data_IF_570742432093
#
_entry.id   IF_570742432093
#
_cell.length_a   1.000
_cell.length_b   1.000
_cell.length_c   1.000
_cell.angle_alpha   90.00
_cell.angle_beta   90.00
_cell.angle_gamma   90.00
#
_symmetry.space_group_name_H-M   'P 1'
#
loop_
_entity.id
_entity.type
_entity.pdbx_description
1 polymer ?
#
# COMPACT_ATOMS: atom_id res chain seq x y z
N UNK A 1 9.46 13.66 26.28
CA UNK A 1 9.73 12.30 26.86
C UNK A 1 9.26 11.21 25.88
N UNK A 2 8.19 11.46 25.91
CA UNK A 2 7.64 9.80 25.00
C UNK A 2 7.74 9.78 23.65
N UNK A 3 7.95 10.86 23.14
CA UNK A 3 7.59 11.09 21.77
C UNK A 3 8.89 11.37 20.78
N UNK A 4 10.09 10.90 21.82
CA UNK A 4 11.52 10.72 21.20
C UNK A 4 12.11 9.09 21.43
N UNK A 5 11.24 8.35 21.56
CA UNK A 5 11.09 7.01 22.07
C UNK A 5 11.47 6.46 20.57
N UNK A 6 12.22 5.51 20.04
CA UNK A 6 12.47 4.67 19.31
C UNK A 6 10.81 3.82 19.24
N UNK A 7 10.22 3.23 18.09
CA UNK A 7 9.54 1.89 17.93
C UNK A 7 9.20 1.20 18.77
N UNK A 8 10.89 0.68 18.75
CA UNK A 8 11.33 -0.67 19.76
C UNK A 8 11.30 -0.56 21.08
N UNK A 9 11.46 0.76 21.69
CA UNK A 9 11.14 0.91 23.12
C UNK A 9 10.03 1.04 23.52
N UNK A 10 8.90 1.67 22.22
CA UNK A 10 8.12 2.41 22.57
C UNK A 10 6.75 0.21 22.81
N UNK A 11 7.18 -0.38 21.85
CA UNK A 11 6.55 -1.55 21.83
C UNK A 11 7.06 -2.14 22.65
N UNK A 12 8.52 -2.54 23.45
CA UNK A 12 9.00 -3.34 24.34
C UNK A 12 7.81 -2.54 25.75
N UNK A 13 8.00 -1.19 26.19
CA UNK A 13 7.04 -0.98 26.82
C UNK A 13 5.68 -1.29 26.67
N UNK A 14 5.27 -1.36 25.77
CA UNK A 14 3.51 -1.72 25.57
C UNK A 14 3.71 -3.25 26.04
N UNK A 15 4.49 -3.92 25.77
CA UNK A 15 4.67 -5.55 25.97
C UNK A 15 4.69 -5.39 27.64
N UNK A 16 5.44 -4.29 28.30
CA UNK A 16 5.14 -4.50 29.52
C UNK A 16 3.89 -4.30 30.78
N UNK A 17 3.63 -3.83 29.74
CA UNK A 17 1.85 -3.75 30.49
C UNK A 17 1.63 -2.15 30.23
N UNK A 18 2.42 -1.20 29.66
CA UNK A 18 2.36 0.04 29.52
C UNK A 18 1.54 0.09 28.15
N UNK A 19 0.21 -0.06 28.20
CA UNK A 19 -0.36 -0.39 26.69
C UNK A 19 -0.80 1.07 26.46
N UNK A 20 -0.84 2.45 27.36
CA UNK A 20 -1.16 3.22 26.54
C UNK A 20 0.14 4.27 25.65
N UNK A 21 0.99 3.43 26.04
CA UNK A 21 2.34 3.90 25.15
C UNK A 21 2.16 3.79 23.58
N UNK A 22 1.13 3.07 23.04
CA UNK A 22 0.62 2.17 21.96
C UNK A 22 0.17 3.54 20.98
N UNK A 23 -0.63 4.21 21.64
CA UNK A 23 -0.70 5.67 21.03
C UNK A 23 0.66 6.80 20.69
N UNK A 24 1.77 6.29 20.79
CA UNK A 24 2.80 7.19 20.24
C UNK A 24 3.03 6.59 19.11
N UNK A 25 3.21 5.18 18.79
CA UNK A 25 2.87 4.46 17.98
C UNK A 25 1.87 4.64 16.97
N UNK A 26 0.25 5.05 17.09
CA UNK A 26 -0.49 5.36 16.52
C UNK A 26 -0.41 7.21 16.07
N UNK A 27 -0.13 7.55 16.39
CA UNK A 27 0.37 9.54 16.78
C UNK A 27 1.66 8.89 15.27
N UNK A 28 2.77 8.56 15.37
CA UNK A 28 3.22 8.37 14.26
C UNK A 28 3.06 8.14 12.75
N UNK A 29 2.23 6.89 12.64
CA UNK A 29 2.15 5.95 11.65
C UNK A 29 -0.08 6.66 10.95
N UNK A 30 -0.43 6.98 12.04
CA UNK A 30 -2.08 7.66 11.55
C UNK A 30 -1.91 7.82 10.02
N UNK A 31 -1.07 9.07 9.94
CA UNK A 31 -1.25 9.78 8.43
C UNK A 31 -0.78 9.04 7.04
N UNK A 32 0.18 8.54 7.69
CA UNK A 32 0.92 7.79 6.85
C UNK A 32 0.32 5.96 6.55
N UNK A 33 -0.81 5.21 6.65
CA UNK A 33 -1.46 5.02 7.22
C UNK A 33 -2.80 4.72 6.24
N UNK A 34 -3.18 6.33 7.30
CA UNK A 34 -4.74 6.58 6.36
C UNK A 34 -4.42 6.97 4.74
N UNK A 35 -3.18 7.40 4.95
CA UNK A 35 -3.14 7.63 3.21
C UNK A 35 -2.83 6.78 2.47
N UNK A 36 -1.82 5.69 2.87
CA UNK A 36 -2.04 4.49 1.84
C UNK A 36 -3.10 3.68 1.68
N UNK A 37 -4.11 3.50 2.61
CA UNK A 37 -4.82 2.96 2.60
C UNK A 37 -6.07 3.62 1.74
N UNK A 38 -6.62 5.34 1.78
CA UNK A 38 -7.36 5.84 1.29
C UNK A 38 -6.36 5.89 -0.49
N UNK A 39 -5.19 5.50 -0.92
CA UNK A 39 -4.74 5.58 -1.94
C UNK A 39 -5.48 4.37 -2.63
N UNK A 40 -5.76 3.28 -1.98
CA UNK A 40 -6.40 1.86 -2.40
C UNK A 40 -7.39 2.24 -2.60
N UNK A 41 -8.51 2.53 -1.78
CA UNK A 41 -9.70 2.45 -2.02
C UNK A 41 -10.75 3.47 -1.97
N UNK A 42 -10.24 4.61 -1.86
CA UNK A 42 -10.38 5.95 -2.39
C UNK A 42 -11.84 6.76 -1.78
N UNK A 43 -12.30 6.01 -0.97
CA UNK A 43 -13.15 6.70 -0.25
C UNK A 43 -12.85 6.52 1.29
N UNK A 44 -13.26 8.39 2.13
CA UNK A 44 -12.35 8.78 3.09
C UNK A 44 -12.99 7.72 4.63
N UNK A 45 -14.53 8.06 4.56
CA UNK A 45 -14.92 7.41 5.44
C UNK A 45 -14.46 5.88 5.73
N UNK A 46 -14.30 5.20 4.36
CA UNK A 46 -14.27 3.99 5.01
C UNK A 46 -12.47 3.40 4.63
N UNK A 47 -11.37 4.50 4.48
CA UNK A 47 -9.87 4.73 4.49
C UNK A 47 -9.73 4.91 6.20
N UNK A 48 -10.42 5.61 7.21
CA UNK A 48 -10.44 5.94 8.06
C UNK A 48 -11.12 4.80 9.11
N UNK A 49 -12.26 3.58 8.61
CA UNK A 49 -12.70 2.99 9.27
C UNK A 49 -11.30 1.75 9.61
N UNK A 50 -11.19 1.58 7.98
CA UNK A 50 -9.68 0.90 7.71
C UNK A 50 -8.26 1.04 8.44
N UNK A 51 -8.09 2.01 9.06
CA UNK A 51 -7.17 2.42 9.45
C UNK A 51 -7.30 2.22 10.78
N UNK A 52 -8.27 2.50 11.40
CA UNK A 52 -8.91 2.23 12.76
C UNK A 52 -9.09 0.40 13.42
N UNK A 53 -9.01 -0.13 12.01
CA UNK A 53 -8.99 -1.81 11.92
C UNK A 53 -7.38 -2.09 12.08
N UNK A 54 -6.85 -1.24 11.21
CA UNK A 54 -5.40 -1.78 11.50
C UNK A 54 -4.51 -1.87 12.27
N UNK A 55 -5.18 -0.41 12.83
CA UNK A 55 -4.17 -0.51 14.40
C UNK A 55 -4.71 -0.77 15.50
N UNK A 56 -5.89 -1.27 15.99
CA UNK A 56 -6.63 -2.25 16.50
C UNK A 56 -6.27 -3.82 16.86
N UNK A 57 -5.75 -4.26 15.33
CA UNK A 57 -5.51 -5.33 14.27
C UNK A 57 -3.58 -5.72 15.33
N UNK A 58 -3.06 -4.15 14.75
CA UNK A 58 -1.72 -4.05 15.29
C UNK A 58 -1.80 -4.52 16.88
N UNK A 59 -2.30 -3.44 17.65
CA UNK A 59 -2.21 -3.53 19.14
C UNK A 59 -2.69 -5.20 19.38
N UNK A 60 -3.86 -5.87 18.68
CA UNK A 60 -4.01 -7.19 19.12
C UNK A 60 -2.44 -8.36 18.81
N UNK A 61 -2.15 -8.29 17.68
CA UNK A 61 -1.20 -8.76 16.80
C UNK A 61 0.69 -8.54 17.44
N UNK A 62 1.07 -7.47 18.39
CA UNK A 62 1.88 -6.98 18.85
C UNK A 62 2.73 -7.86 19.31
N UNK A 63 2.12 -9.05 20.10
CA UNK A 63 3.30 -10.01 20.83
C UNK A 63 3.45 -11.01 19.72
N UNK A 64 3.40 -10.59 18.57
CA UNK A 64 3.54 -11.53 17.41
C UNK A 64 4.85 -10.51 16.27
N UNK A 65 4.85 -9.38 16.40
CA UNK A 65 5.70 -8.51 16.03
C UNK A 65 7.17 -8.52 16.04
N UNK A 66 7.83 -9.64 14.75
CA UNK A 66 9.30 -10.01 14.10
C UNK A 66 10.03 -8.38 14.37
N UNK A 67 10.75 -8.25 15.20
CA UNK A 67 11.99 -7.50 15.29
C UNK A 67 13.19 -7.29 14.18
N UNK A 68 13.08 -8.37 13.35
CA UNK A 68 13.67 -8.96 12.34
C UNK A 68 13.45 -7.56 11.24
N UNK A 69 12.35 -7.33 11.19
CA UNK A 69 11.71 -6.18 10.05
C UNK A 69 11.24 -4.97 11.30
N UNK A 70 11.31 -3.30 9.92
CA UNK A 70 10.87 -2.46 10.51
C UNK A 70 9.23 -2.50 10.99
N UNK A 71 9.24 -1.52 12.25
CA UNK A 71 8.03 -1.61 12.59
C UNK A 71 6.54 -1.37 11.46
N UNK A 72 7.43 -0.04 10.71
CA UNK A 72 6.11 0.35 9.51
C UNK A 72 6.08 -0.56 8.79
N UNK A 73 6.78 -1.23 8.09
CA UNK A 73 6.71 -2.58 6.88
C UNK A 73 5.67 -4.23 7.47
N UNK A 74 6.01 -3.98 8.98
CA UNK A 74 4.71 -4.86 9.53
C UNK A 74 3.59 -3.92 9.91
N UNK A 75 3.53 -3.11 10.13
CA UNK A 75 2.21 -2.76 10.22
C UNK A 75 1.13 -2.11 8.42
N UNK A 76 2.47 -2.39 7.74
CA UNK A 76 1.70 -1.52 6.18
C UNK A 76 1.38 -2.85 5.47
N UNK A 77 1.90 -4.35 6.09
CA UNK A 77 1.24 -5.31 6.29
C UNK A 77 0.22 -5.85 7.15
N UNK A 78 -0.29 -5.29 7.45
CA UNK A 78 -1.48 -4.88 8.69
C UNK A 78 -2.60 -4.71 7.83
N UNK A 79 -2.09 -3.11 7.19
CA UNK A 79 -2.55 -2.69 6.73
C UNK A 79 -3.43 -3.19 4.53
N UNK A 80 -2.96 -3.35 4.48
CA UNK A 80 -2.72 -3.75 3.35
C UNK A 80 -3.46 -5.49 3.25
N UNK A 81 -3.48 -5.88 4.17
CA UNK A 81 -5.00 -7.63 4.45
C UNK A 81 -5.93 -6.97 4.68
N UNK A 82 -5.68 -5.50 5.36
CA UNK A 82 -7.43 -5.21 5.85
C UNK A 82 -8.08 -4.94 4.77
N UNK A 83 -6.96 -3.75 3.75
CA UNK A 83 -7.90 -3.73 2.45
C UNK A 83 -8.25 -4.89 1.94
N UNK A 84 -7.13 -5.80 1.83
CA UNK A 84 -7.32 -6.94 0.53
C UNK A 84 -9.08 -7.77 1.27
N UNK A 85 -9.19 -8.10 2.50
CA UNK A 85 -10.59 -8.12 3.26
C UNK A 85 -11.23 -7.39 2.57
N UNK A 86 -11.26 -5.99 3.01
CA UNK A 86 -12.48 -5.12 2.55
C UNK A 86 -13.24 -5.30 0.65
N UNK A 87 -12.14 -5.40 0.18
CA UNK A 87 -12.26 -5.73 -1.43
C UNK A 87 -13.10 -7.16 -1.78
N UNK A 88 -12.56 -8.09 -1.19
CA UNK A 88 -13.10 -9.72 -0.99
C UNK A 88 -14.53 -9.38 -0.66
N UNK A 89 -14.89 -8.93 0.61
CA UNK A 89 -16.36 -8.79 1.32
C UNK A 89 -17.26 -7.76 0.36
N UNK A 90 -16.48 -6.69 -0.77
CA UNK A 90 -17.68 -6.31 -1.34
C UNK A 90 -17.35 -7.11 -2.96
N UNK A 91 -16.58 -7.48 -3.31
CA UNK A 91 -16.90 -8.51 -4.19
C UNK A 91 -17.51 -9.44 -4.25
N UNK A 92 -17.78 -10.53 -2.81
CA UNK A 92 -18.55 -11.56 -2.36
C UNK A 92 -20.22 -10.85 -2.49
N UNK A 93 -19.99 -9.24 -1.66
CA UNK A 93 -21.77 -8.86 -2.03
C UNK A 93 -22.12 -8.39 -3.50
N UNK A 94 -21.22 -7.74 -4.37
CA UNK A 94 -21.72 -7.58 -5.68
C UNK A 94 -21.98 -8.67 -6.58
N UNK A 95 -21.24 -10.28 -5.78
CA UNK A 95 -21.51 -10.99 -6.74
C UNK A 95 -23.07 -11.46 -6.23
N UNK A 96 -22.94 -11.73 -4.87
CA UNK A 96 -24.40 -11.95 -3.77
C UNK A 96 -25.73 -11.68 -5.00
N UNK A 97 -25.39 -10.69 -5.71
CA UNK A 97 -26.38 -9.56 -5.68
C UNK A 97 -26.58 -9.76 -7.73
N UNK A 98 -25.86 -10.21 -8.37
CA UNK A 98 -25.67 -10.80 -9.81
C UNK A 98 -24.97 -11.19 -10.42
N UNK A 99 -25.45 -12.47 -11.01
CA UNK A 99 -25.04 -13.62 -11.86
C UNK A 99 -23.65 -13.43 -12.44
N UNK A 100 -22.91 -14.72 -12.82
CA UNK A 100 -21.87 -14.56 -13.31
C UNK A 100 -20.65 -13.83 -14.09
N UNK A 101 -19.50 -13.69 -14.06
CA UNK A 101 -18.99 -13.05 -15.30
C UNK A 101 -17.41 -13.49 -14.56
N UNK A 102 -17.00 -14.16 -15.83
CA UNK A 102 -15.80 -15.35 -16.34
C UNK A 102 -14.00 -14.55 -15.56
N UNK A 103 -13.55 -15.84 -15.47
CA UNK A 103 -12.27 -15.58 -14.73
C UNK A 103 -11.43 -14.70 -16.00
N UNK A 104 -11.07 -14.18 -15.34
CA UNK A 104 -9.46 -13.22 -16.55
C UNK A 104 -8.42 -14.10 -16.41
N UNK A 105 -8.04 -14.64 -17.47
CA UNK A 105 -6.92 -15.18 -17.86
C UNK A 105 -5.68 -14.65 -17.23
N UNK A 106 -4.73 -15.35 -16.97
CA UNK A 106 -3.44 -15.37 -16.70
C UNK A 106 -2.59 -15.57 -17.63
N UNK A 107 -2.29 -14.37 -18.40
CA UNK A 107 -0.89 -14.23 -19.47
C UNK A 107 0.14 -14.52 -18.74
N UNK A 108 1.17 -15.32 -19.07
CA UNK A 108 2.44 -15.70 -19.00
C UNK A 108 3.50 -14.88 -20.25
N UNK A 109 4.04 -13.50 -19.84
CA UNK A 109 5.13 -13.10 -20.51
C UNK A 109 6.76 -13.09 -19.58
N UNK A 110 7.89 -13.73 -20.08
CA UNK A 110 8.90 -13.97 -20.37
C UNK A 110 9.55 -12.37 -20.49
N UNK A 111 10.90 -12.05 -19.71
CA UNK A 111 11.61 -10.93 -19.27
C UNK A 111 11.63 -10.20 -20.21
N UNK A 112 11.64 -8.61 -19.98
CA UNK A 112 12.87 -7.78 -20.49
C UNK A 112 12.83 -6.46 -19.53
N UNK A 113 14.33 -6.04 -19.22
CA UNK A 113 13.92 -5.48 -18.41
C UNK A 113 14.56 -4.26 -19.20
N UNK A 114 14.32 -3.11 -18.90
CA UNK A 114 14.57 -1.57 -19.67
C UNK A 114 14.45 -0.74 -18.01
N UNK A 115 15.35 -0.18 -18.04
CA UNK A 115 15.33 0.88 -16.73
C UNK A 115 15.03 2.12 -17.32
N UNK A 116 13.46 2.71 -17.07
CA UNK A 116 13.38 3.95 -17.46
C UNK A 116 12.75 4.57 -16.16
N UNK A 117 13.53 5.66 -15.71
CA UNK A 117 13.18 6.42 -14.34
C UNK A 117 11.97 6.99 -14.75
N UNK A 118 11.15 7.15 -13.95
CA UNK A 118 10.02 8.15 -13.69
C UNK A 118 10.61 9.73 -13.61
N UNK A 119 9.77 10.49 -13.90
CA UNK A 119 9.91 11.26 -13.93
C UNK A 119 9.93 12.20 -11.82
N UNK A 120 10.83 12.52 -11.37
CA UNK A 120 11.30 13.25 -10.20
C UNK A 120 9.63 14.58 -10.27
N UNK A 121 9.05 14.04 -9.11
CA UNK A 121 7.46 15.16 -8.89
C UNK A 121 7.95 16.77 -8.55
N UNK A 122 9.46 17.00 -8.80
CA UNK A 122 9.64 18.52 -8.24
C UNK A 122 9.54 19.10 -9.43
N UNK A 123 9.30 19.15 -10.83
CA UNK A 123 9.57 20.25 -11.43
C UNK A 123 8.14 21.48 -11.53
N UNK A 124 8.57 22.56 -11.36
CA UNK A 124 7.44 23.57 -11.68
C UNK A 124 6.54 23.59 -12.22
N UNK A 125 5.20 23.83 -11.94
CA UNK A 125 3.81 24.52 -12.44
C UNK A 125 2.67 24.09 -13.77
N UNK A 126 3.43 22.96 -14.59
CA UNK A 126 2.74 21.93 -15.61
C UNK A 126 1.86 21.13 -15.47
N UNK A 127 2.28 20.84 -14.19
CA UNK A 127 2.62 19.52 -13.09
C UNK A 127 1.24 19.08 -12.21
N UNK A 128 0.40 20.19 -12.39
CA UNK A 128 -1.31 19.98 -11.51
C UNK A 128 -2.10 18.69 -12.11
N UNK A 129 -1.85 19.19 -13.86
CA UNK A 129 -2.98 18.36 -14.38
C UNK A 129 -1.98 17.12 -14.52
N UNK A 130 -1.03 16.76 -14.93
CA UNK A 130 -0.37 15.56 -15.43
C UNK A 130 -0.26 14.33 -14.04
N UNK A 131 -0.52 15.98 -13.01
CA UNK A 131 -0.21 14.81 -11.31
C UNK A 131 -1.85 14.40 -11.19
N UNK A 132 -2.81 15.10 -11.70
CA UNK A 132 -4.28 14.69 -11.85
C UNK A 132 -4.60 13.52 -12.92
N UNK A 133 -3.69 13.30 -13.94
CA UNK A 133 -4.19 12.21 -14.96
C UNK A 133 -3.33 11.17 -14.25
N UNK A 134 -2.08 11.14 -13.54
CA UNK A 134 -1.60 10.37 -13.05
C UNK A 134 -2.03 9.39 -11.99
N UNK A 135 -2.61 10.48 -11.23
CA UNK A 135 -3.63 9.85 -9.80
C UNK A 135 -4.98 8.71 -10.39
N UNK A 136 -5.33 9.26 -11.13
CA UNK A 136 -6.44 8.97 -12.31
C UNK A 136 -6.18 7.42 -12.85
N UNK A 137 -4.88 7.65 -13.46
CA UNK A 137 -4.21 6.37 -14.22
C UNK A 137 -3.96 5.40 -13.22
N UNK A 138 -3.51 5.65 -12.05
CA UNK A 138 -3.51 4.55 -10.90
C UNK A 138 -4.57 4.17 -10.13
N UNK A 139 -5.50 5.03 -10.17
CA UNK A 139 -6.77 4.45 -9.91
C UNK A 139 -7.15 3.24 -10.40
N UNK A 140 -6.82 3.39 -11.87
CA UNK A 140 -7.25 2.52 -13.35
C UNK A 140 -6.56 1.29 -12.75
N UNK A 141 -5.48 1.15 -11.96
CA UNK A 141 -4.58 0.18 -12.31
C UNK A 141 -5.55 -1.04 -11.66
N UNK A 142 -5.01 -2.14 -11.94
CA UNK A 142 -5.69 -3.53 -11.32
C UNK A 142 -5.00 -3.41 -9.78
N UNK A 143 -5.96 -3.87 -8.59
CA UNK A 143 -5.84 -3.83 -7.08
C UNK A 143 -4.10 -4.47 -7.20
N UNK A 144 -3.70 -5.72 -7.74
CA UNK A 144 -2.66 -6.55 -7.29
C UNK A 144 -1.19 -5.42 -7.87
N UNK A 145 -1.49 -4.18 -8.90
CA UNK A 145 -0.50 -3.84 -9.41
C UNK A 145 -0.31 -1.96 -8.58
N UNK A 146 -1.59 -1.54 -8.32
CA UNK A 146 -1.78 -0.41 -7.46
C UNK A 146 -0.96 -0.52 -6.22
N UNK A 147 -1.06 -1.49 -5.75
CA UNK A 147 -0.91 -2.13 -3.71
C UNK A 147 0.65 -1.53 -4.13
N UNK A 148 1.23 -2.56 -5.26
CA UNK A 148 3.06 -2.46 -5.16
C UNK A 148 3.49 -0.90 -5.78
N UNK A 149 2.94 -0.04 -6.52
CA UNK A 149 2.85 1.03 -6.89
C UNK A 149 2.85 1.93 -6.16
N UNK A 150 1.83 2.20 -5.03
CA UNK A 150 1.87 2.97 -4.19
C UNK A 150 2.90 2.59 -2.91
N UNK A 151 2.96 1.18 -2.81
CA UNK A 151 3.90 1.23 -1.91
C UNK A 151 5.80 1.88 -1.99
N UNK A 152 5.72 1.22 -3.23
CA UNK A 152 6.96 1.74 -3.98
C UNK A 152 7.75 2.90 -4.03
N UNK A 153 6.60 4.00 -4.68
CA UNK A 153 6.62 5.34 -5.43
C UNK A 153 6.23 6.37 -4.67
N UNK A 154 5.34 6.40 -3.41
CA UNK A 154 4.39 6.93 -2.64
C UNK A 154 4.63 6.93 -1.47
N UNK A 155 5.08 5.70 -1.11
CA UNK A 155 5.45 5.16 0.55
C UNK A 155 7.45 5.12 0.43
N UNK A 156 8.11 5.39 -0.64
CA UNK A 156 9.22 4.85 -1.01
C UNK A 156 10.35 3.73 -0.08
N UNK A 157 9.35 2.32 -0.35
CA UNK A 157 9.70 1.19 0.41
C UNK A 157 10.58 0.86 -1.10
N UNK A 158 11.58 -0.33 -0.33
CA UNK A 158 12.29 -1.12 -0.96
C UNK A 158 11.56 -2.26 -1.40
N UNK A 159 12.31 -3.30 -2.68
CA UNK A 159 11.96 -4.16 -3.28
C UNK A 159 11.62 -5.50 -2.01
N UNK A 160 12.69 -5.43 -0.70
CA UNK A 160 12.36 -6.32 0.19
C UNK A 160 11.41 -6.12 0.68
N UNK A 161 11.19 -4.60 1.37
CA UNK A 161 10.23 -4.41 2.19
C UNK A 161 8.62 -4.41 1.77
N UNK A 162 8.64 -4.69 0.20
CA UNK A 162 7.28 -4.58 -0.04
C UNK A 162 6.74 -6.47 -0.50
N UNK A 163 8.07 -7.27 -0.84
CA UNK A 163 8.09 -8.78 -0.60
C UNK A 163 7.35 -9.05 0.40
N UNK A 164 7.72 -8.53 1.50
CA UNK A 164 7.16 -8.82 3.13
C UNK A 164 6.38 -8.37 3.18
N UNK A 165 5.51 -6.73 2.87
CA UNK A 165 4.22 -6.63 3.00
C UNK A 165 3.17 -7.43 1.97
N UNK A 166 3.29 -8.05 0.99
CA UNK A 166 2.55 -7.97 0.04
C UNK A 166 2.55 -9.64 -0.02
N UNK A 167 3.77 -10.57 0.76
CA UNK A 167 3.82 -11.98 0.93
C UNK A 167 4.10 -12.04 -0.97
N UNK A 168 4.96 -11.90 -1.37
CA UNK A 168 5.08 -11.94 -2.79
C UNK A 168 6.82 -12.16 -3.23
N UNK A 169 7.71 -13.19 -3.96
CA UNK A 169 8.74 -13.22 -3.94
C UNK A 169 9.52 -11.88 -4.58
N UNK A 170 10.32 -11.26 -4.29
CA UNK A 170 10.83 -10.06 -4.96
C UNK A 170 11.27 -10.38 -6.07
N UNK A 171 11.17 -11.00 -7.23
CA UNK A 171 10.79 -11.60 -8.59
C UNK A 171 9.71 -10.90 -8.72
N UNK A 172 8.60 -11.37 -8.42
CA UNK A 172 7.13 -10.93 -8.59
C UNK A 172 6.50 -9.33 -8.33
N UNK A 173 7.44 -8.73 -7.31
CA UNK A 173 6.91 -7.44 -7.09
C UNK A 173 8.38 -6.88 -8.22
N UNK A 174 8.78 -7.32 -8.65
CA UNK A 174 9.72 -6.79 -9.81
C UNK A 174 8.87 -6.60 -10.77
N UNK A 175 8.26 -7.64 -11.62
CA UNK A 175 7.32 -7.83 -12.54
C UNK A 175 6.27 -7.22 -12.37
N UNK A 176 5.26 -6.86 -11.14
CA UNK A 176 4.41 -6.05 -10.96
C UNK A 176 4.33 -4.72 -11.01
N UNK A 177 5.55 -4.31 -10.63
CA UNK A 177 5.82 -2.69 -10.77
C UNK A 177 6.38 -2.57 -12.17
N UNK A 178 6.42 -3.37 -13.16
CA UNK A 178 7.01 -3.23 -14.28
C UNK A 178 5.66 -3.08 -15.05
N UNK A 179 4.82 -4.41 -15.15
CA UNK A 179 3.17 -4.22 -15.62
C UNK A 179 2.43 -2.93 -15.36
N UNK A 180 2.66 -2.36 -14.20
CA UNK A 180 2.04 -1.10 -13.71
C UNK A 180 2.40 0.21 -14.76
N UNK A 181 3.92 -0.25 -14.54
CA UNK A 181 4.35 0.97 -15.02
C UNK A 181 4.34 1.18 -17.02
N UNK A 182 4.05 0.13 -17.44
CA UNK A 182 3.85 0.01 -18.76
C UNK A 182 2.43 0.76 -18.92
N UNK A 183 1.38 0.15 -18.43
CA UNK A 183 0.30 0.62 -18.05
C UNK A 183 -0.09 2.04 -17.87
N UNK A 184 1.01 2.02 -16.66
CA UNK A 184 0.68 4.02 -16.41
C UNK A 184 1.03 4.62 -18.06
N UNK A 185 2.52 4.14 -18.50
CA UNK A 185 2.85 4.92 -19.46
C UNK A 185 1.99 5.06 -20.79
N UNK A 186 1.46 3.94 -21.04
CA UNK A 186 0.12 3.88 -22.36
C UNK A 186 -0.87 4.48 -21.84
N UNK A 187 -1.31 5.31 -20.74
CA UNK A 187 -2.55 5.95 -20.05
C UNK A 187 -2.30 7.53 -20.12
N UNK A 188 -0.89 7.44 -19.97
CA UNK A 188 -0.33 8.81 -19.59
C UNK A 188 0.89 9.47 -21.40
N UNK A 189 0.54 8.66 -22.22
CA UNK A 189 1.56 8.89 -23.64
C UNK A 189 0.48 10.87 -24.09
N UNK A 190 -0.50 10.81 -24.17
CA UNK A 190 -0.56 12.20 -24.43
C UNK A 190 -0.80 13.24 -24.01
N UNK A 191 -0.13 12.73 -22.37
CA UNK A 191 0.64 14.21 -21.50
C UNK A 191 1.74 14.25 -21.82
N UNK A 192 2.60 13.05 -22.19
CA UNK A 192 3.77 13.21 -22.03
C UNK A 192 4.61 13.28 -23.71
N UNK A 193 3.85 13.60 -24.84
CA UNK A 193 4.07 14.24 -26.48
C UNK A 193 3.76 15.70 -26.23
#
# INVERSE_FOLDING_TARGET
MHEEKSDRELITEVLNGNEDLFYFLVRRYEKQILNYIYRLVKQREEAEDLAQETFTKAFFALRQYDHTYEFSTWLFRIALNVCRDYFRRRKIAFFSLNTPVGEEEETEWGELIEQNSFPDPDGELDNRELRRELEKAIDHLPLKFKEVIVLRHLEGLSYSDISEITNLPAGTVKTYLHRARKKLQKELKKYLD
#
